data_IF_687985099765
#
_entry.id   IF_687985099765
#
_cell.length_a   1.000
_cell.length_b   1.000
_cell.length_c   1.000
_cell.angle_alpha   90.00
_cell.angle_beta   90.00
_cell.angle_gamma   90.00
#
_symmetry.space_group_name_H-M   'P 1'
#
loop_
_entity.id
_entity.type
_entity.pdbx_description
1 polymer ?
#
# COMPACT_ATOMS: atom_id res chain seq x y z
N UNK A 1 -2.49 7.18 33.53
CA UNK A 1 -1.72 7.27 31.96
C UNK A 1 -2.54 6.60 31.14
N UNK A 2 -3.51 7.14 30.11
CA UNK A 2 -3.80 6.98 28.95
C UNK A 2 -2.71 6.79 27.88
N UNK A 3 -2.09 5.42 27.70
CA UNK A 3 -1.44 4.77 26.34
C UNK A 3 -1.89 5.56 25.40
N UNK A 4 -1.06 6.27 24.41
CA UNK A 4 -0.84 6.89 22.96
C UNK A 4 -1.28 5.63 22.72
N UNK A 5 -1.64 5.62 22.06
CA UNK A 5 -2.35 4.37 20.89
C UNK A 5 -1.95 4.97 19.81
N UNK A 6 -0.47 4.32 18.91
CA UNK A 6 -0.14 4.89 18.15
C UNK A 6 -1.17 4.66 16.67
N UNK A 7 -1.32 5.75 15.45
CA UNK A 7 -2.26 5.88 14.95
C UNK A 7 -2.56 4.16 14.06
N UNK A 8 -1.42 3.81 13.65
CA UNK A 8 -1.15 2.29 13.07
C UNK A 8 -2.32 1.33 14.44
N UNK A 9 -1.77 1.46 15.63
CA UNK A 9 -2.51 0.85 16.26
C UNK A 9 -4.23 0.34 16.06
N UNK A 10 -4.77 2.09 16.05
CA UNK A 10 -6.10 2.21 16.24
C UNK A 10 -6.54 2.01 14.49
N UNK A 11 -5.40 1.82 13.45
CA UNK A 11 -6.34 1.39 12.38
C UNK A 11 -6.04 0.32 12.06
N UNK A 12 -5.09 -0.55 12.25
CA UNK A 12 -5.29 -1.97 12.25
C UNK A 12 -6.39 -2.94 13.12
N UNK A 13 -6.71 -1.78 14.44
CA UNK A 13 -7.80 -1.95 15.04
C UNK A 13 -9.33 -2.37 14.27
N UNK A 14 -9.62 -1.26 13.58
CA UNK A 14 -10.61 -0.64 12.92
C UNK A 14 -10.73 -1.91 11.88
N UNK A 15 -9.61 -2.32 11.08
CA UNK A 15 -9.79 -3.14 9.75
C UNK A 15 -10.25 -4.81 10.74
N UNK A 16 -9.62 -4.92 11.72
CA UNK A 16 -10.31 -6.12 12.60
C UNK A 16 -11.22 -5.80 12.99
N UNK A 17 -11.85 -4.98 13.34
CA UNK A 17 -13.26 -5.19 13.57
C UNK A 17 -14.35 -5.10 12.42
N UNK A 18 -14.17 -4.53 11.34
CA UNK A 18 -14.61 -4.83 10.07
C UNK A 18 -15.16 -6.14 9.82
N UNK A 19 -13.53 -7.16 9.62
CA UNK A 19 -13.61 -8.45 9.21
C UNK A 19 -14.32 -8.88 10.21
N UNK A 20 -14.50 -8.84 11.54
CA UNK A 20 -15.16 -9.61 12.60
C UNK A 20 -16.54 -9.22 12.02
N UNK A 21 -17.10 -8.00 12.01
CA UNK A 21 -18.37 -7.39 11.75
C UNK A 21 -18.48 -8.52 10.00
N UNK A 22 -18.11 -8.43 9.25
CA UNK A 22 -18.64 -8.82 8.38
C UNK A 22 -18.30 -10.51 8.18
N UNK A 23 -17.48 -11.33 9.11
CA UNK A 23 -17.23 -13.13 8.94
C UNK A 23 -18.52 -13.55 10.35
N UNK A 24 -18.31 -12.94 11.22
CA UNK A 24 -18.45 -13.56 12.78
C UNK A 24 -19.38 -12.66 13.75
N UNK A 25 -20.27 -11.37 13.32
CA UNK A 25 -20.90 -10.79 14.13
C UNK A 25 -22.23 -11.57 14.11
N UNK A 26 -22.45 -12.81 13.73
CA UNK A 26 -24.54 -12.94 13.00
C UNK A 26 -25.42 -11.44 12.83
N UNK A 27 -24.43 -10.49 12.53
CA UNK A 27 -25.13 -9.40 12.69
C UNK A 27 -26.43 -9.48 10.55
N UNK A 28 -27.20 -9.14 10.92
CA UNK A 28 -28.36 -9.14 9.66
C UNK A 28 -27.30 -8.25 8.53
N UNK A 29 -27.67 -8.28 7.44
CA UNK A 29 -27.05 -7.63 5.85
C UNK A 29 -27.50 -5.84 6.51
N UNK A 30 -28.31 -5.41 6.66
CA UNK A 30 -28.86 -3.92 7.37
C UNK A 30 -27.65 -3.32 8.13
N UNK A 31 -27.41 -4.28 9.10
CA UNK A 31 -27.12 -3.85 10.41
C UNK A 31 -25.38 -3.77 9.77
N UNK A 32 -24.86 -4.47 9.15
CA UNK A 32 -23.69 -4.87 8.89
C UNK A 32 -23.03 -3.43 7.92
N UNK A 33 -24.38 -3.22 7.03
CA UNK A 33 -24.08 -1.73 5.84
C UNK A 33 -24.41 -0.52 6.94
N UNK A 34 -25.09 -0.39 7.84
CA UNK A 34 -24.97 0.38 8.85
C UNK A 34 -23.85 0.98 9.26
N UNK A 35 -23.43 -0.30 10.00
CA UNK A 35 -21.69 0.43 10.45
C UNK A 35 -21.01 0.35 9.71
N UNK A 36 -20.93 0.30 8.41
CA UNK A 36 -19.86 0.79 7.60
C UNK A 36 -20.37 2.09 7.09
N UNK A 37 -21.43 2.44 6.82
CA UNK A 37 -21.80 3.79 6.65
C UNK A 37 -22.09 4.60 7.74
N UNK A 38 -21.91 4.28 9.07
CA UNK A 38 -21.34 4.93 10.34
C UNK A 38 -19.56 5.08 9.95
N UNK A 39 -18.85 3.95 9.63
CA UNK A 39 -17.20 4.43 9.69
C UNK A 39 -16.80 5.12 8.23
N UNK A 40 -17.36 4.86 7.54
CA UNK A 40 -17.29 6.26 6.29
C UNK A 40 -17.77 7.40 6.27
N UNK A 41 -18.18 7.36 7.35
CA UNK A 41 -18.87 9.16 7.56
C UNK A 41 -17.68 9.47 8.67
N UNK A 42 -17.60 8.52 9.72
CA UNK A 42 -16.72 9.36 10.24
C UNK A 42 -14.93 9.79 9.75
N UNK A 43 -15.12 8.65 9.02
CA UNK A 43 -13.48 8.90 8.15
C UNK A 43 -13.57 10.51 7.53
N UNK A 44 -15.14 10.05 6.43
CA UNK A 44 -14.92 11.10 5.73
C UNK A 44 -14.66 12.82 6.52
N UNK A 45 -15.33 12.49 7.82
CA UNK A 45 -15.06 14.05 8.83
C UNK A 45 -13.67 14.03 9.54
N UNK A 46 -12.68 12.47 9.81
CA UNK A 46 -11.44 12.85 10.08
C UNK A 46 -10.87 13.66 8.60
N UNK A 47 -10.65 12.70 7.72
CA UNK A 47 -9.89 13.23 6.75
C UNK A 47 -10.13 14.48 6.04
N UNK A 48 -11.68 15.28 6.35
CA UNK A 48 -11.98 17.01 5.85
C UNK A 48 -11.03 17.76 7.03
N UNK A 49 -11.25 17.12 8.40
CA UNK A 49 -11.52 18.33 9.44
C UNK A 49 -10.08 18.45 9.90
N UNK A 50 -8.93 17.54 9.63
CA UNK A 50 -7.86 17.28 9.91
C UNK A 50 -6.74 17.95 8.75
N UNK A 51 -6.23 18.75 8.68
CA UNK A 51 -5.37 19.61 7.30
C UNK A 51 -3.95 18.10 7.33
N UNK A 52 -4.43 17.63 6.32
CA UNK A 52 -3.36 16.34 5.82
C UNK A 52 -3.20 15.57 6.93
N UNK A 53 -3.56 14.77 7.78
CA UNK A 53 -2.97 14.06 8.53
C UNK A 53 -1.76 12.98 8.10
N UNK A 54 -0.08 12.98 8.64
CA UNK A 54 0.90 12.03 7.98
C UNK A 54 0.46 10.84 8.10
N UNK A 55 -0.56 9.99 7.45
CA UNK A 55 -0.57 8.63 7.48
C UNK A 55 -0.28 7.66 6.61
N UNK A 56 0.47 6.70 7.02
CA UNK A 56 1.38 6.26 6.23
C UNK A 56 0.19 5.31 4.53
N UNK A 57 0.74 5.37 3.80
CA UNK A 57 0.09 5.22 2.32
C UNK A 57 -0.87 3.67 2.45
N UNK A 58 -0.12 2.66 2.66
CA UNK A 58 -0.40 1.26 3.31
C UNK A 58 -1.57 1.34 4.47
N UNK A 59 -1.54 2.23 5.19
CA UNK A 59 -2.63 2.22 6.04
C UNK A 59 -3.95 2.79 6.04
N UNK A 60 -3.64 3.84 4.88
CA UNK A 60 -4.71 4.57 3.65
C UNK A 60 -5.56 3.17 3.16
N UNK A 61 -4.44 2.36 2.38
CA UNK A 61 -4.61 1.60 1.78
C UNK A 61 -5.56 0.47 2.26
N UNK A 62 -5.33 -0.51 3.17
CA UNK A 62 -6.14 -0.82 4.44
C UNK A 62 -7.29 -0.40 4.87
N UNK A 63 -7.75 0.96 4.80
CA UNK A 63 -8.68 1.58 5.67
C UNK A 63 -9.27 1.81 4.48
N UNK A 64 -9.08 1.99 3.28
CA UNK A 64 -9.92 1.82 1.43
C UNK A 64 -10.77 0.31 1.75
N UNK A 65 -9.81 -0.77 2.06
CA UNK A 65 -10.31 -2.08 2.00
C UNK A 65 -11.50 -2.06 3.03
N UNK A 66 -10.94 -1.73 4.24
CA UNK A 66 -11.85 -1.89 5.64
C UNK A 66 -13.38 -1.52 5.01
N UNK A 67 -13.37 -0.45 4.73
CA UNK A 67 -14.67 0.72 4.41
C UNK A 67 -15.60 0.48 3.06
N UNK A 68 -14.88 -0.96 2.28
CA UNK A 68 -15.30 -1.52 1.43
C UNK A 68 -15.61 -2.99 1.29
N UNK A 69 -15.47 -3.82 2.46
CA UNK A 69 -15.57 -4.87 2.67
C UNK A 69 -16.96 -5.34 2.70
N UNK A 70 -17.95 -4.55 2.81
CA UNK A 70 -19.13 -5.04 2.36
C UNK A 70 -20.22 -4.33 0.98
N UNK A 71 -19.73 -2.78 0.76
CA UNK A 71 -20.22 -2.55 -0.24
C UNK A 71 -18.80 -2.07 -1.13
N UNK A 72 -18.86 -2.90 -2.52
CA UNK A 72 -17.27 -1.72 -2.51
C UNK A 72 -17.03 -0.39 -3.62
N UNK A 73 -18.76 0.02 -3.63
CA UNK A 73 -18.86 1.22 -4.11
C UNK A 73 -18.66 2.38 -3.24
N UNK A 74 -17.68 3.56 -3.32
CA UNK A 74 -17.35 4.67 -2.37
C UNK A 74 -18.42 5.77 -2.72
N UNK A 75 -18.34 6.63 -1.98
CA UNK A 75 -19.05 8.03 -2.36
C UNK A 75 -18.17 8.82 -2.82
N UNK A 76 -18.55 9.37 -3.93
CA UNK A 76 -17.70 10.84 -4.48
C UNK A 76 -17.06 11.46 -3.76
N UNK A 77 -17.69 12.38 -2.62
CA UNK A 77 -17.13 12.76 -1.91
C UNK A 77 -15.50 12.06 -0.38
N UNK A 78 -16.11 10.91 -0.40
CA UNK A 78 -14.74 10.14 0.28
C UNK A 78 -14.13 9.70 -0.87
N UNK A 79 -13.93 9.48 -1.62
CA UNK A 79 -12.96 9.34 -3.03
C UNK A 79 -12.21 10.20 -3.01
N UNK A 80 -12.67 11.60 -3.24
CA UNK A 80 -12.03 12.89 -3.35
C UNK A 80 -11.28 12.71 -2.07
N UNK A 81 -11.53 12.67 -1.05
CA UNK A 81 -10.65 12.82 0.25
C UNK A 81 -9.31 11.58 0.62
N UNK A 82 -10.06 10.86 0.12
CA UNK A 82 -8.28 9.97 0.04
C UNK A 82 -8.07 9.86 -1.09
N UNK A 83 -8.41 10.28 -2.09
CA UNK A 83 -6.89 10.58 -2.81
C UNK A 83 -6.17 11.71 -2.84
N UNK A 84 -6.90 12.51 -2.10
CA UNK A 84 -6.35 13.63 -1.72
C UNK A 84 -5.22 13.22 -0.63
N UNK A 85 -5.50 12.77 0.49
CA UNK A 85 -5.17 12.09 1.81
C UNK A 85 -3.80 11.29 1.47
N UNK A 86 -3.99 10.58 0.24
CA UNK A 86 -3.07 9.69 0.05
C UNK A 86 -1.77 10.84 -1.04
N UNK A 87 -2.10 11.52 -1.80
CA UNK A 87 -1.30 12.47 -3.03
C UNK A 87 -0.36 13.43 -1.42
N UNK A 88 -1.00 13.66 -0.79
CA UNK A 88 -0.36 14.50 0.68
C UNK A 88 0.91 13.35 1.18
N UNK A 89 0.38 12.49 1.77
CA UNK A 89 0.55 11.28 2.41
C UNK A 89 2.53 10.82 1.55
N UNK A 90 2.07 11.02 0.19
CA UNK A 90 3.02 10.69 -0.74
C UNK A 90 4.55 11.82 -0.85
N UNK A 91 5.28 11.44 -0.11
CA UNK A 91 6.73 11.95 -0.08
C UNK A 91 7.43 11.95 -0.95
N UNK A 92 7.02 11.90 -2.42
CA UNK A 92 6.91 11.38 -4.36
C UNK A 92 8.83 11.62 -4.06
N UNK A 93 9.34 12.58 -3.79
CA UNK A 93 10.41 13.20 -3.59
C UNK A 93 11.90 12.28 -2.61
N UNK A 94 11.32 11.81 -1.68
CA UNK A 94 12.14 11.36 -0.59
C UNK A 94 12.53 9.73 -0.85
N UNK A 95 11.40 9.32 -1.66
CA UNK A 95 11.33 7.47 -1.51
C UNK A 95 11.75 6.88 -2.92
N UNK A 96 12.47 5.67 -2.63
CA UNK A 96 13.12 4.65 -3.98
C UNK A 96 12.01 4.51 -5.04
N UNK A 97 13.29 4.21 -6.30
CA UNK A 97 12.44 3.62 -7.50
C UNK A 97 11.12 2.08 -7.39
N UNK A 98 11.74 1.67 -6.25
CA UNK A 98 11.19 0.21 -6.25
C UNK A 98 9.88 0.54 -5.76
N UNK A 99 9.87 1.44 -4.52
CA UNK A 99 8.54 1.58 -3.66
C UNK A 99 7.58 2.21 -4.31
N UNK A 100 8.02 3.47 -5.36
CA UNK A 100 7.21 4.06 -6.00
C UNK A 100 6.54 3.28 -7.07
N UNK A 101 7.09 2.25 -7.77
CA UNK A 101 6.78 1.01 -8.45
C UNK A 101 5.56 0.15 -8.04
N UNK A 102 6.17 0.38 -6.58
CA UNK A 102 4.93 -0.98 -5.40
C UNK A 102 3.57 0.00 -5.39
N UNK A 103 4.37 1.00 -5.05
CA UNK A 103 2.87 2.25 -4.59
C UNK A 103 1.76 2.59 -6.04
N UNK A 104 2.17 2.85 -7.32
CA UNK A 104 1.73 2.51 -8.19
C UNK A 104 0.96 1.29 -8.67
N UNK A 105 1.38 0.00 -8.16
CA UNK A 105 0.50 -0.95 -8.69
C UNK A 105 -0.28 -0.89 -7.51
N UNK A 106 -0.34 -0.66 -6.20
CA UNK A 106 -1.53 -0.85 -5.20
C UNK A 106 -2.79 0.00 -5.96
N UNK A 107 -2.19 1.10 -6.04
CA UNK A 107 -2.68 2.40 -6.65
C UNK A 107 -4.14 1.78 -7.80
N UNK A 108 -3.79 1.61 -8.81
CA UNK A 108 -3.91 0.74 -9.72
C UNK A 108 -4.80 -0.68 -9.51
N UNK A 109 -4.94 -0.99 -8.29
CA UNK A 109 -6.05 -2.15 -7.75
C UNK A 109 -7.24 -1.56 -7.07
N UNK A 110 -6.41 -0.17 -6.84
CA UNK A 110 -7.77 0.11 -6.10
C UNK A 110 -8.51 0.99 -7.05
N UNK A 111 -8.39 1.68 -8.49
CA UNK A 111 -8.35 1.80 -9.18
C UNK A 111 -10.48 1.78 -9.24
N UNK A 112 -10.96 0.69 -9.47
CA UNK A 112 -12.16 0.58 -9.59
C UNK A 112 -12.92 0.91 -7.90
N UNK A 113 -12.01 1.19 -6.87
CA UNK A 113 -12.77 2.18 -5.76
C UNK A 113 -12.89 3.44 -5.80
N UNK A 114 -11.54 3.92 -5.90
CA UNK A 114 -11.30 5.52 -5.63
C UNK A 114 -11.37 6.45 -7.28
N UNK A 115 -11.31 5.72 -8.42
CA UNK A 115 -11.96 6.19 -9.92
C UNK A 115 -10.72 6.77 -10.05
N UNK A 116 -10.84 7.61 -11.16
CA UNK A 116 -9.73 7.86 -12.43
C UNK A 116 -8.27 8.52 -11.83
N UNK A 117 -9.00 9.56 -10.64
CA UNK A 117 -7.83 10.22 -10.31
C UNK A 117 -6.85 9.38 -9.74
N UNK A 118 -6.86 8.11 -9.28
CA UNK A 118 -5.85 7.64 -8.77
C UNK A 118 -5.23 6.89 -9.64
N UNK A 119 -5.02 6.73 -11.24
CA UNK A 119 -4.48 6.33 -12.42
C UNK A 119 -3.82 7.96 -13.22
N UNK A 120 -4.01 8.93 -12.69
CA UNK A 120 -3.39 9.79 -12.73
C UNK A 120 -2.37 9.82 -11.69
N UNK A 121 -2.61 9.44 -10.27
CA UNK A 121 -1.17 9.88 -9.69
C UNK A 121 -0.46 8.37 -9.28
N UNK A 122 -0.94 7.12 -9.93
CA UNK A 122 0.28 6.21 -10.63
C UNK A 122 0.76 5.97 -11.43
N UNK A 123 0.60 6.74 -12.11
CA UNK A 123 0.98 7.90 -13.58
C UNK A 123 2.08 8.41 -13.20
N UNK A 124 2.23 9.42 -12.26
CA UNK A 124 3.06 10.52 -11.88
C UNK A 124 4.14 9.45 -10.82
N UNK A 125 3.88 8.50 -10.11
CA UNK A 125 4.36 7.86 -9.13
C UNK A 125 5.49 6.86 -10.22
N UNK A 126 5.06 6.56 -11.19
CA UNK A 126 6.08 5.59 -12.34
C UNK A 126 6.73 6.34 -13.27
N UNK A 127 6.39 7.51 -13.21
CA UNK A 127 7.35 8.80 -14.27
C UNK A 127 8.33 9.43 -13.43
N UNK A 128 8.07 9.62 -11.73
CA UNK A 128 9.20 9.74 -11.18
C UNK A 128 9.79 8.58 -10.86
N UNK A 129 9.70 7.14 -10.91
CA UNK A 129 10.72 6.50 -10.63
C UNK A 129 11.60 5.88 -11.90
N UNK A 130 10.96 6.05 -12.63
CA UNK A 130 12.06 6.01 -14.00
C UNK A 130 12.87 7.14 -14.19
N UNK A 131 12.72 8.51 -13.57
CA UNK A 131 13.19 9.59 -13.63
C UNK A 131 14.56 9.08 -12.36
N UNK A 132 14.17 8.65 -11.42
CA UNK A 132 15.37 8.05 -10.41
C UNK A 132 16.02 6.79 -10.97
N UNK A 133 15.72 5.93 -11.47
CA UNK A 133 16.33 5.39 -12.43
C UNK A 133 17.12 5.48 -13.57
N UNK A 134 16.81 6.98 -14.43
CA UNK A 134 17.74 6.97 -15.29
C UNK A 134 18.83 8.31 -14.48
N UNK A 135 18.40 8.46 -13.84
CA UNK A 135 19.29 9.84 -12.78
C UNK A 135 20.77 8.82 -12.32
N UNK A 136 20.68 7.69 -11.74
CA UNK A 136 21.59 6.83 -10.88
C UNK A 136 22.28 6.02 -11.95
N UNK A 137 21.88 5.76 -13.52
CA UNK A 137 22.35 5.25 -14.75
C UNK A 137 23.52 6.37 -15.62
N UNK A 138 22.53 7.71 -14.80
CA UNK A 138 23.99 8.65 -15.70
C UNK A 138 24.95 9.35 -14.49
N UNK A 139 24.75 8.79 -13.70
CA UNK A 139 25.62 9.09 -12.62
C UNK A 139 27.43 8.05 -12.75
N UNK A 140 28.23 8.34 -13.29
CA UNK A 140 29.20 7.02 -13.36
C UNK A 140 30.14 7.36 -12.01
N UNK A 141 30.07 8.06 -11.14
CA UNK A 141 30.56 8.23 -9.81
C UNK A 141 29.80 7.76 -8.49
N UNK A 142 29.07 7.04 -8.45
CA UNK A 142 28.71 6.12 -7.22
C UNK A 142 29.17 4.94 -6.96
N UNK A 143 30.29 5.42 -6.74
CA UNK A 143 31.13 3.51 -6.14
C UNK A 143 30.98 3.66 -5.28
N UNK A 144 29.62 3.21 -4.87
CA UNK A 144 29.30 2.76 -3.09
C UNK A 144 29.25 1.19 -3.70
N UNK A 145 30.51 0.56 -3.10
CA UNK A 145 30.39 -1.08 -3.04
C UNK A 145 29.95 -1.60 -2.34
N UNK A 146 28.55 -1.35 -1.73
CA UNK A 146 27.59 -1.99 -1.04
C UNK A 146 26.41 -2.17 -1.35
N UNK A 147 26.10 -1.92 -2.83
CA UNK A 147 24.90 -1.89 -3.30
C UNK A 147 24.76 -3.44 -4.51
N UNK A 148 25.69 -3.67 -4.43
CA UNK A 148 25.96 -6.10 -5.16
C UNK A 148 24.72 -6.65 -4.22
N UNK A 149 23.79 -5.73 -3.96
CA UNK A 149 22.55 -6.93 -3.83
C UNK A 149 22.22 -7.62 -4.99
N UNK A 150 22.72 -8.79 -5.12
CA UNK A 150 22.74 -9.98 -5.87
C UNK A 150 21.41 -10.13 -6.76
N UNK A 151 22.22 -9.34 -8.39
CA UNK A 151 21.78 -10.12 -9.34
C UNK A 151 21.92 -11.39 -9.43
N UNK A 152 20.84 -12.72 -9.53
CA UNK A 152 21.73 -13.89 -9.80
C UNK A 152 21.31 -13.59 -11.52
N UNK A 153 22.54 -13.34 -12.24
CA UNK A 153 22.73 -13.96 -13.77
C UNK A 153 22.16 -15.07 -14.14
N UNK A 154 21.43 -15.16 -15.02
CA UNK A 154 20.18 -16.66 -15.64
C UNK A 154 21.57 -16.59 -16.10
N UNK A 155 22.24 -17.92 -16.40
CA UNK A 155 22.46 -19.39 -17.07
C UNK A 155 24.09 -20.41 -16.29
N UNK A 156 23.72 -20.97 -15.65
CA UNK A 156 24.41 -22.60 -16.06
C UNK A 156 23.75 -23.13 -15.02
N UNK A 157 23.29 -24.31 -15.51
CA UNK A 157 22.47 -25.85 -15.53
C UNK A 157 24.10 -25.92 -13.93
N UNK A 158 23.01 -26.02 -12.74
CA UNK A 158 23.59 -26.63 -11.66
C UNK A 158 23.38 -28.15 -11.60
N UNK A 159 24.24 -28.87 -11.89
CA UNK A 159 24.28 -30.19 -12.28
C UNK A 159 24.05 -31.01 -10.69
N UNK A 160 22.69 -31.32 -10.20
CA UNK A 160 22.58 -31.63 -8.37
C UNK A 160 23.26 -33.25 -8.72
N UNK A 161 23.39 -33.80 -9.39
CA UNK A 161 24.12 -35.19 -9.51
C UNK A 161 25.42 -35.47 -8.81
N UNK A 162 26.52 -34.15 -9.32
CA UNK A 162 28.18 -34.08 -9.22
C UNK A 162 27.82 -33.93 -7.49
N UNK A 163 26.78 -32.98 -6.66
CA UNK A 163 26.95 -32.76 -4.89
C UNK A 163 26.56 -34.94 -4.53
N UNK A 164 25.84 -35.16 -5.05
CA UNK A 164 25.21 -36.58 -4.00
C UNK A 164 26.66 -37.49 -4.59
N UNK A 165 27.51 -37.61 -5.73
CA UNK A 165 28.25 -38.96 -5.44
C UNK A 165 29.74 -38.46 -4.69
N UNK A 166 29.83 -37.60 -3.74
CA UNK A 166 30.67 -37.52 -3.17
C UNK A 166 30.22 -38.16 -1.35
N UNK A 167 28.58 -38.30 -1.78
CA UNK A 167 27.85 -38.64 -0.46
C UNK A 167 27.83 -40.09 -0.16
N UNK A 168 28.05 -41.01 -1.17
CA UNK A 168 28.33 -42.12 -1.40
C UNK A 168 29.48 -43.09 -1.16
N UNK A 169 30.41 -42.28 -0.67
CA UNK A 169 32.18 -42.91 -0.79
C UNK A 169 32.48 -43.00 0.70
N UNK A 170 31.69 -42.56 1.81
CA UNK A 170 31.80 -43.03 2.87
C UNK A 170 31.13 -44.22 3.66
#
# INVERSE_FOLDING_TARGET
HVAEISNDDSIATIIQLQEWIVESSDWNYGDKVRSEMSLRAALLSELSSNGYVDVETNLLYSLVEAVTLINPMLTADLQVSFVQTIEYSMHIDEIDANTLFSEAQELETMEKTLGQSVISLAERLRERAFEIEEERQADPYSSDPEQHRYTPEPTEEFDIDELFAGLLDR
#
